data_IF_305136493362
#
_entry.id   IF_305136493362
#
_cell.length_a   1.000
_cell.length_b   1.000
_cell.length_c   1.000
_cell.angle_alpha   90.00
_cell.angle_beta   90.00
_cell.angle_gamma   90.00
#
_symmetry.space_group_name_H-M   'P 1'
#
loop_
_entity.id
_entity.type
_entity.pdbx_description
1 polymer ?
#
# COMPACT_ATOMS: atom_id res chain seq x y z
N UNK A 1 -2.80 -16.42 8.86
CA UNK A 1 -2.12 -15.14 9.58
C UNK A 1 -1.63 -15.27 10.45
N UNK A 2 -1.41 -14.14 11.10
CA UNK A 2 -0.98 -13.51 12.73
C UNK A 2 -1.15 -13.27 13.53
N UNK A 3 -2.78 -12.59 12.41
CA UNK A 3 -4.02 -12.00 13.42
C UNK A 3 -3.37 -10.63 13.22
N UNK A 4 -2.19 -10.02 13.24
CA UNK A 4 -2.01 -8.64 12.92
C UNK A 4 -1.81 -8.14 11.33
N UNK A 5 -3.15 -6.88 11.46
CA UNK A 5 -3.38 -6.12 10.31
C UNK A 5 -1.85 -5.82 9.72
N UNK A 6 -1.95 -5.90 8.33
CA UNK A 6 -0.80 -4.73 7.39
C UNK A 6 -1.13 -3.99 6.97
N UNK A 7 -0.72 -2.86 7.00
CA UNK A 7 -0.58 -1.64 6.83
C UNK A 7 0.76 -1.06 5.60
N UNK A 8 -0.01 -0.44 4.41
CA UNK A 8 0.69 0.27 3.17
C UNK A 8 0.37 0.78 3.08
N UNK A 9 1.21 1.92 2.56
CA UNK A 9 1.44 3.42 1.79
C UNK A 9 1.22 3.15 0.45
N UNK A 10 -0.03 2.96 -0.76
CA UNK A 10 0.31 2.96 -2.33
C UNK A 10 1.37 3.67 -3.07
N UNK A 11 1.68 3.01 -3.69
CA UNK A 11 2.84 4.26 -4.18
C UNK A 11 3.87 4.12 -3.81
N UNK A 12 4.36 3.28 -2.24
CA UNK A 12 5.43 3.59 -1.48
C UNK A 12 6.14 2.93 -0.49
N UNK A 13 5.12 2.08 -0.31
CA UNK A 13 5.44 0.58 0.16
C UNK A 13 6.00 -0.32 -0.73
N UNK A 14 6.53 -1.15 -0.60
CA UNK A 14 6.99 -2.45 -0.98
C UNK A 14 6.25 -3.58 -1.03
N UNK A 15 5.88 -3.94 -2.63
CA UNK A 15 4.29 -4.65 -2.50
C UNK A 15 4.80 -5.47 -3.76
N UNK A 16 4.20 -6.86 -4.02
CA UNK A 16 4.17 -7.66 -5.01
C UNK A 16 2.99 -6.63 -5.98
N UNK A 17 3.32 -6.78 -7.57
CA UNK A 17 2.45 -6.20 -8.33
C UNK A 17 0.51 -6.27 -7.88
N UNK A 18 0.53 -7.60 -7.75
CA UNK A 18 -1.12 -8.07 -7.86
C UNK A 18 -1.86 -7.40 -6.81
N UNK A 19 -0.72 -6.98 -5.71
CA UNK A 19 -1.22 -6.49 -4.47
C UNK A 19 -1.67 -4.67 -4.55
N UNK A 20 -0.37 -3.99 -5.76
CA UNK A 20 -0.61 -2.90 -5.50
C UNK A 20 -1.27 -2.35 -6.33
N UNK A 21 -2.01 -3.55 -7.67
CA UNK A 21 -3.09 -3.02 -8.63
C UNK A 21 -4.38 -3.44 -7.82
N UNK A 22 -4.41 -5.10 -6.62
CA UNK A 22 -5.31 -5.08 -6.19
C UNK A 22 -6.18 -4.67 -5.02
N UNK A 23 -5.32 -3.75 -4.54
CA UNK A 23 -6.01 -2.97 -2.99
C UNK A 23 -6.65 -1.71 -3.34
N UNK A 24 -6.04 -1.23 -4.67
CA UNK A 24 -7.20 -0.22 -4.70
C UNK A 24 -8.39 -0.51 -5.31
N UNK A 25 -8.76 -1.78 -5.68
CA UNK A 25 -9.86 -2.00 -6.44
C UNK A 25 -11.51 -2.44 -5.55
N UNK A 26 -10.40 -2.92 -3.95
CA UNK A 26 -11.29 -3.01 -3.08
C UNK A 26 -12.25 -2.13 -1.92
N UNK A 27 -13.29 -2.53 -1.79
CA UNK A 27 -14.06 -1.37 -0.77
C UNK A 27 -13.98 -1.70 0.92
N UNK A 28 -13.59 -0.63 1.67
CA UNK A 28 -14.17 -0.74 3.14
C UNK A 28 -15.09 -2.01 3.43
N UNK A 29 -14.17 -3.31 4.62
CA UNK A 29 -14.67 -3.93 4.65
C UNK A 29 -14.99 -5.33 3.73
N UNK A 30 -14.41 -5.04 2.66
CA UNK A 30 -14.61 -5.83 1.72
C UNK A 30 -13.42 -7.40 2.12
N UNK A 31 -14.02 -8.48 1.84
CA UNK A 31 -12.78 -9.89 1.60
C UNK A 31 -12.95 -10.30 0.04
N UNK A 32 -11.95 -10.31 -0.32
CA UNK A 32 -11.98 -11.09 -1.78
C UNK A 32 -10.90 -11.72 -2.09
N UNK A 33 -10.45 -12.77 -3.02
CA UNK A 33 -9.74 -13.52 -3.33
C UNK A 33 -9.13 -13.29 -4.25
N UNK A 34 -7.73 -12.83 -4.11
CA UNK A 34 -7.06 -12.58 -5.50
C UNK A 34 -5.79 -14.15 -6.31
N UNK A 35 -6.40 -14.06 -7.23
CA UNK A 35 -5.90 -15.00 -7.84
C UNK A 35 -4.62 -14.26 -8.78
N UNK A 36 -3.12 -15.33 -8.70
CA UNK A 36 -2.00 -13.78 -9.32
C UNK A 36 -1.28 -15.02 -9.93
N UNK A 37 -1.13 -14.92 -11.13
CA UNK A 37 0.06 -15.71 -11.97
C UNK A 37 1.31 -15.31 -12.05
N UNK A 38 2.85 -15.52 -11.88
CA UNK A 38 3.93 -15.63 -11.42
C UNK A 38 4.56 -14.15 -12.08
N UNK A 39 4.15 -13.47 -13.23
CA UNK A 39 4.03 -12.33 -13.52
C UNK A 39 3.57 -11.04 -12.77
N UNK A 40 2.70 -11.46 -11.39
CA UNK A 40 2.14 -10.20 -10.80
C UNK A 40 2.39 -10.35 -9.67
N UNK A 41 3.06 -12.01 -9.20
CA UNK A 41 3.78 -11.75 -7.65
C UNK A 41 5.14 -11.70 -7.34
N UNK A 42 5.50 -12.28 -7.36
CA UNK A 42 7.92 -12.28 -6.53
C UNK A 42 8.18 -12.87 -8.03
N UNK A 43 7.82 -13.45 -9.00
CA UNK A 43 8.38 -13.36 -10.43
C UNK A 43 8.05 -12.54 -11.31
N UNK A 44 7.52 -11.76 -11.20
CA UNK A 44 7.85 -10.42 -11.60
C UNK A 44 9.18 -9.72 -11.95
N UNK A 45 9.22 -9.19 -12.83
CA UNK A 45 11.44 -8.90 -13.39
C UNK A 45 11.56 -7.91 -12.25
N UNK A 46 10.55 -6.49 -12.07
CA UNK A 46 10.89 -5.78 -11.23
C UNK A 46 10.08 -6.08 -9.77
N UNK A 47 10.21 -7.23 -9.17
CA UNK A 47 9.47 -7.08 -8.20
C UNK A 47 10.16 -6.80 -6.60
N UNK A 48 9.83 -5.70 -5.46
CA UNK A 48 10.65 -4.98 -4.76
C UNK A 48 10.68 -5.96 -3.36
N UNK A 49 9.94 -7.01 -3.75
CA UNK A 49 9.75 -8.42 -2.21
C UNK A 49 10.76 -9.60 -2.90
N UNK A 50 11.14 -9.41 -2.24
CA UNK A 50 12.37 -11.00 -1.67
C UNK A 50 11.20 -12.39 -1.21
N UNK A 51 10.52 -12.47 -1.95
CA UNK A 51 10.03 -14.35 -1.27
C UNK A 51 10.98 -15.01 -0.58
N UNK A 52 10.90 -15.79 0.51
CA UNK A 52 11.23 -17.09 1.19
C UNK A 52 12.25 -17.89 0.30
N UNK A 53 13.26 -18.13 0.96
CA UNK A 53 13.83 -19.46 0.52
C UNK A 53 13.68 -20.43 0.27
N UNK A 54 13.70 -20.97 -1.28
CA UNK A 54 13.08 -22.39 -2.40
C UNK A 54 11.58 -21.83 -2.43
N UNK A 55 10.77 -21.08 -2.07
CA UNK A 55 9.55 -20.68 -2.64
C UNK A 55 9.39 -20.82 -3.67
N UNK A 56 8.16 -21.59 -4.41
CA UNK A 56 8.05 -22.09 -5.77
C UNK A 56 7.32 -20.47 -6.05
N UNK A 57 8.49 -20.11 -7.65
CA UNK A 57 7.96 -18.77 -8.22
C UNK A 57 7.05 -18.40 -9.39
N UNK A 58 7.24 -20.17 -10.26
CA UNK A 58 6.14 -20.48 -11.19
C UNK A 58 4.88 -20.40 -11.36
N UNK A 59 4.28 -20.68 -10.24
CA UNK A 59 2.96 -21.47 -9.51
C UNK A 59 2.23 -20.25 -8.78
N UNK A 60 0.69 -20.35 -9.53
CA UNK A 60 -0.08 -19.28 -9.22
C UNK A 60 -0.54 -19.45 -7.96
N UNK A 61 -0.46 -17.85 -7.42
CA UNK A 61 -1.24 -17.61 -5.97
C UNK A 61 -2.16 -17.20 -5.62
N UNK A 62 -2.93 -17.91 -4.64
CA UNK A 62 -4.36 -16.92 -4.22
C UNK A 62 -4.33 -16.81 -2.63
N UNK A 63 -4.32 -15.62 -3.01
CA UNK A 63 -4.58 -14.31 -1.55
C UNK A 63 -5.96 -14.17 -0.71
N UNK A 64 -6.68 -14.82 -0.38
CA UNK A 64 -7.74 -14.00 0.97
C UNK A 64 -7.39 -12.52 1.09
N UNK A 65 -7.90 -11.59 0.96
CA UNK A 65 -7.37 -10.48 1.53
C UNK A 65 -8.80 -9.63 2.20
N UNK A 66 -8.69 -9.54 3.38
CA UNK A 66 -9.75 -8.62 3.99
C UNK A 66 -9.59 -6.98 4.07
N UNK A 67 -10.08 -5.99 3.58
CA UNK A 67 -9.67 -4.59 3.72
C UNK A 67 -10.37 -3.96 4.78
N UNK A 68 -9.64 -4.14 5.48
CA UNK A 68 -10.09 -3.38 7.24
C UNK A 68 -10.26 -2.01 6.59
N UNK A 69 -9.41 -0.99 6.83
CA UNK A 69 -9.78 0.44 6.31
C UNK A 69 -8.58 1.07 5.08
N UNK A 70 -9.17 1.93 4.50
CA UNK A 70 -8.07 2.96 3.91
C UNK A 70 -8.56 4.25 3.96
N UNK A 71 -7.57 5.41 3.80
CA UNK A 71 -7.77 6.81 3.72
C UNK A 71 -6.55 7.29 2.81
N UNK A 72 -7.02 8.62 2.86
CA UNK A 72 -5.78 9.71 1.92
C UNK A 72 -4.83 9.76 3.08
N UNK A 73 -3.59 9.96 2.59
CA UNK A 73 -2.78 9.93 3.50
C UNK A 73 -1.46 10.87 2.42
N UNK A 74 -1.01 11.28 3.23
CA UNK A 74 -0.05 12.52 3.01
C UNK A 74 1.65 11.91 4.10
N UNK A 75 2.60 11.51 3.15
CA UNK A 75 3.28 11.12 3.72
C UNK A 75 4.62 11.84 3.94
N UNK A 76 5.25 12.40 5.35
CA UNK A 76 5.63 13.83 5.64
C UNK A 76 7.36 13.25 5.21
N UNK A 77 7.89 11.76 5.87
CA UNK A 77 9.02 12.00 5.59
C UNK A 77 9.18 10.65 4.93
N UNK A 78 10.45 10.70 4.04
CA UNK A 78 10.79 9.59 3.13
C UNK A 78 10.65 8.39 3.80
N UNK A 79 10.97 8.16 4.77
CA UNK A 79 11.19 6.69 5.72
C UNK A 79 9.88 6.51 6.08
N UNK A 80 8.64 6.93 5.91
CA UNK A 80 7.38 6.61 6.23
C UNK A 80 7.47 6.91 7.84
N UNK A 81 8.37 7.29 8.57
CA UNK A 81 7.86 7.68 10.07
C UNK A 81 7.22 8.95 10.53
N UNK A 82 6.74 9.20 9.70
CA UNK A 82 5.62 10.49 9.62
C UNK A 82 4.47 10.28 8.38
N UNK A 83 3.34 9.42 8.93
CA UNK A 83 2.08 9.49 7.97
C UNK A 83 1.07 10.38 8.26
N UNK A 84 0.43 11.67 7.92
CA UNK A 84 -0.47 12.07 8.26
C UNK A 84 -2.06 11.29 7.34
N UNK A 85 -2.86 11.11 8.19
CA UNK A 85 -4.13 10.90 7.89
C UNK A 85 -4.56 11.76 7.32
N UNK A 86 -5.45 12.24 6.10
CA UNK A 86 -6.25 13.69 5.99
C UNK A 86 -7.24 13.12 6.50
N UNK A 87 -8.10 14.25 7.50
CA UNK A 87 -9.46 13.76 8.13
C UNK A 87 -10.71 14.79 7.40
N UNK A 88 -9.80 16.00 7.44
CA UNK A 88 -10.89 17.23 5.62
C UNK A 88 -9.63 17.86 5.35
N UNK A 89 -10.31 18.05 4.19
CA UNK A 89 -9.26 18.78 3.03
C UNK A 89 -9.10 20.00 3.39
N UNK A 90 -7.74 20.54 2.78
CA UNK A 90 -7.45 21.54 3.09
C UNK A 90 -8.46 22.79 1.73
N UNK A 91 -8.22 23.56 2.01
CA UNK A 91 -9.03 24.65 0.72
C UNK A 91 -7.40 25.29 0.01
N UNK A 92 -7.52 25.59 -0.72
CA UNK A 92 -6.38 25.49 -2.17
C UNK A 92 -5.76 24.19 -2.31
N UNK A 93 -4.45 24.90 -2.78
CA UNK A 93 -3.22 23.92 -3.50
C UNK A 93 -1.98 24.22 -2.82
N UNK A 94 -2.04 25.34 -2.05
CA UNK A 94 -0.52 25.63 -1.36
C UNK A 94 -0.20 24.71 -0.23
N UNK A 95 1.08 24.45 -0.17
CA UNK A 95 1.77 23.79 1.15
C UNK A 95 2.55 25.24 1.74
N UNK A 96 2.81 24.95 3.23
CA UNK A 96 3.56 25.97 3.58
C UNK A 96 5.09 26.19 3.48
N UNK A 97 5.56 27.09 3.14
CA UNK A 97 6.85 27.12 2.54
C UNK A 97 7.47 28.65 3.25
N UNK A 98 8.68 29.03 3.77
CA UNK A 98 9.41 29.60 4.14
C UNK A 98 9.15 30.58 2.71
N UNK A 99 8.92 31.79 3.51
CA UNK A 99 8.78 32.95 4.55
C UNK A 99 7.64 32.66 5.45
N UNK A 100 6.73 32.32 4.58
CA UNK A 100 5.34 32.10 5.43
C UNK A 100 4.90 31.40 6.98
N UNK A 101 4.11 32.26 7.97
CA UNK A 101 3.93 32.21 9.26
C UNK A 101 2.86 30.92 8.94
N UNK A 102 2.78 30.22 10.03
CA UNK A 102 1.60 29.45 9.93
C UNK A 102 0.87 29.12 11.50
N UNK A 103 -0.19 29.53 11.60
CA UNK A 103 -1.16 29.21 12.26
C UNK A 103 -1.97 27.98 13.10
N UNK A 104 -2.08 27.49 13.78
CA UNK A 104 -2.60 26.39 14.05
C UNK A 104 -3.96 26.24 14.91
#
# INVERSE_FOLDING_TARGET
>A
GKGIPLRFVLGKSKMILGFAEGFPTMLKGEIAMFKMEPKIHYAEDDCPVTPPDGFPKDDELQFEVEMLDFFKAKVVTEDLGVVKKIVDEGKGWETPREPYEVTA
#
